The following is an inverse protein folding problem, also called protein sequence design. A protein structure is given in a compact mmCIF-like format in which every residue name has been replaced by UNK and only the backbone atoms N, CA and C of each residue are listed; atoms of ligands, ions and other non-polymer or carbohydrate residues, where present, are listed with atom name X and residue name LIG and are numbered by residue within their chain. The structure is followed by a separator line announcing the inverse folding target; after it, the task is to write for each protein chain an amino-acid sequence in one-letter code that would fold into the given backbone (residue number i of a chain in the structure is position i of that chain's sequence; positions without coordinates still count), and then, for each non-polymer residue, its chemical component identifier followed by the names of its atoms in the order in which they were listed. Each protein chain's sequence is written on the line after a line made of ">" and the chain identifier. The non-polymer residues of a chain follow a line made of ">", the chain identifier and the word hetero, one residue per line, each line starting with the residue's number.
data_IF_744374875620
#
_entry.id   IF_744374875620
#
_cell.length_a   1.000
_cell.length_b   1.000
_cell.length_c   1.000
_cell.angle_alpha   90.00
_cell.angle_beta   90.00
_cell.angle_gamma   90.00
#
_symmetry.space_group_name_H-M   'P 1'
#
loop_
_entity.id
_entity.type
_entity.pdbx_description
1 polymer ?
#
# COMPACT_ATOMS: atom_id res chain seq x y z
N UNK A 1 -10.75 12.29 -15.61
CA UNK A 1 -10.52 10.99 -16.43
C UNK A 1 -8.85 10.76 -16.50
N UNK A 2 -9.17 9.01 -16.09
CA UNK A 2 -7.55 8.90 -16.43
C UNK A 2 -7.41 7.76 -17.02
N UNK A 3 -6.33 7.07 -17.46
CA UNK A 3 -5.80 5.86 -17.68
C UNK A 3 -4.38 5.56 -17.62
N UNK A 4 -4.67 4.46 -16.20
CA UNK A 4 -3.21 4.07 -15.70
C UNK A 4 -2.68 2.70 -17.13
N UNK A 5 -1.91 2.75 -18.03
CA UNK A 5 -1.58 1.75 -18.97
C UNK A 5 -2.04 2.15 -20.14
N UNK A 6 -3.11 2.88 -20.47
CA UNK A 6 -3.21 2.78 -21.89
C UNK A 6 -3.40 4.13 -22.72
N UNK A 7 -2.90 4.30 -23.98
CA UNK A 7 -2.48 5.19 -24.59
C UNK A 7 -3.66 6.56 -24.48
N UNK A 8 -5.25 6.19 -24.67
CA UNK A 8 -5.94 6.67 -24.40
C UNK A 8 -6.85 7.17 -23.04
N UNK A 9 -7.28 8.58 -23.31
CA UNK A 9 -8.21 8.62 -21.77
C UNK A 9 -9.58 8.68 -21.58
N UNK A 10 -9.96 7.95 -20.72
CA UNK A 10 -11.37 6.75 -20.91
C UNK A 10 -11.50 7.35 -19.12
N UNK A 11 -12.78 7.12 -19.35
CA UNK A 11 -13.26 7.15 -17.87
C UNK A 11 -13.86 6.14 -17.46
N UNK A 12 -12.76 5.45 -16.22
CA UNK A 12 -12.35 3.75 -15.60
C UNK A 12 -12.82 4.38 -14.31
N UNK A 13 -13.20 3.68 -13.70
CA UNK A 13 -13.38 3.18 -12.33
C UNK A 13 -11.94 2.06 -11.59
N UNK A 14 -11.43 2.20 -10.69
CA UNK A 14 -10.56 1.38 -9.79
C UNK A 14 -11.23 0.60 -8.87
N UNK A 15 -10.98 -0.75 -8.62
CA UNK A 15 -11.45 -1.86 -7.98
C UNK A 15 -10.19 -2.11 -6.96
N UNK A 16 -10.19 -1.10 -5.66
CA UNK A 16 -8.83 -1.60 -4.67
C UNK A 16 -9.54 -2.74 -4.40
N UNK A 17 -8.92 -3.41 -3.88
CA UNK A 17 -9.03 -5.37 -3.96
C UNK A 17 -8.24 -5.66 -2.62
N UNK A 18 -8.34 -6.61 -1.68
CA UNK A 18 -7.82 -7.05 -0.97
C UNK A 18 -8.05 -8.97 -0.88
N UNK A 19 -7.53 -9.77 -0.66
CA UNK A 19 -7.33 -11.66 -0.90
C UNK A 19 -6.73 -11.64 -0.12
N UNK A 20 -6.58 -13.26 0.53
CA UNK A 20 -5.96 -14.07 1.03
C UNK A 20 -4.87 -14.31 0.32
N UNK A 21 -4.13 -15.65 0.81
CA UNK A 21 -2.99 -16.03 -0.20
C UNK A 21 -3.24 -17.14 -0.77
N UNK A 22 -4.67 -17.60 -1.05
CA UNK A 22 -5.37 -18.34 -1.61
C UNK A 22 -5.99 -17.75 -2.87
N UNK A 23 -5.63 -16.48 -2.89
CA UNK A 23 -6.57 -15.37 -3.67
C UNK A 23 -8.16 -15.55 -3.75
N UNK A 24 -8.55 -15.80 -2.16
CA UNK A 24 -10.00 -15.26 -1.99
C UNK A 24 -9.82 -14.17 -1.64
N UNK A 25 -11.49 -13.33 -2.51
CA UNK A 25 -11.55 -11.50 -2.11
C UNK A 25 -12.14 -11.42 -1.22
N UNK A 26 -11.01 -10.85 -0.22
CA UNK A 26 -11.83 -10.24 1.28
C UNK A 26 -12.53 -9.26 1.20
N UNK A 27 -11.95 -8.60 0.46
CA UNK A 27 -12.53 -7.15 0.44
C UNK A 27 -12.71 -5.98 -0.79
N UNK A 28 -13.46 -5.21 -1.36
CA UNK A 28 -13.26 -4.38 -2.76
C UNK A 28 -13.72 -3.52 -1.89
N UNK A 29 -12.93 -2.24 -2.42
CA UNK A 29 -13.66 -0.92 -2.73
C UNK A 29 -13.72 -0.38 -3.96
N UNK A 30 -14.68 0.43 -4.65
CA UNK A 30 -14.73 0.85 -5.71
C UNK A 30 -14.58 2.20 -6.05
N UNK A 31 -13.60 3.10 -6.64
CA UNK A 31 -13.66 4.69 -6.88
C UNK A 31 -13.59 5.14 -7.98
N UNK A 32 -13.82 6.22 -8.31
CA UNK A 32 -13.35 6.81 -9.71
C UNK A 32 -11.63 6.57 -9.80
N UNK A 33 -11.69 5.93 -10.91
CA UNK A 33 -10.14 5.99 -11.75
C UNK A 33 -9.05 7.24 -11.32
N UNK A 34 -9.33 8.62 -11.01
CA UNK A 34 -9.07 9.44 -10.91
C UNK A 34 -8.54 9.46 -9.00
N UNK A 35 -9.03 8.58 -8.21
CA UNK A 35 -8.49 8.38 -6.89
C UNK A 35 -7.25 7.52 -6.28
N UNK A 36 -6.47 8.39 -5.76
CA UNK A 36 -5.11 7.14 -5.52
C UNK A 36 -5.54 6.48 -4.43
N UNK A 37 -4.87 5.16 -4.98
CA UNK A 37 -4.95 4.07 -3.80
C UNK A 37 -4.37 4.11 -2.50
N UNK A 38 -4.08 5.24 -2.26
CA UNK A 38 -3.83 5.67 -0.43
C UNK A 38 -4.42 6.29 0.05
N UNK A 39 -6.05 6.91 -1.07
CA UNK A 39 -6.78 7.50 -0.33
C UNK A 39 -8.09 6.24 0.17
N UNK A 40 -8.29 5.31 -0.86
CA UNK A 40 -8.86 4.09 -0.86
C UNK A 40 -8.58 3.10 0.08
N UNK A 41 -7.49 3.41 0.13
CA UNK A 41 -7.00 2.09 1.56
C UNK A 41 -7.27 2.11 2.58
N UNK A 42 -7.83 2.77 3.48
CA UNK A 42 -8.79 2.71 5.06
C UNK A 42 -9.83 2.26 4.72
N UNK A 43 -10.81 2.21 3.54
CA UNK A 43 -11.81 1.66 3.35
C UNK A 43 -11.78 0.12 3.78
N UNK A 44 -10.73 -0.33 2.71
CA UNK A 44 -10.32 -1.67 2.22
C UNK A 44 -10.07 -2.45 3.51
N UNK A 45 -8.78 -1.68 4.12
CA UNK A 45 -8.15 -2.03 5.37
C UNK A 45 -9.05 -2.29 6.69
N UNK A 46 -9.96 -1.18 6.78
CA UNK A 46 -10.87 -1.42 8.09
C UNK A 46 -11.64 -2.68 7.65
N UNK A 47 -12.28 -2.86 6.31
CA UNK A 47 -13.37 -3.88 6.02
C UNK A 47 -12.48 -5.44 6.37
N UNK A 48 -11.08 -5.89 5.91
CA UNK A 48 -10.38 -6.98 6.30
C UNK A 48 -10.30 -7.13 7.83
N UNK A 49 -9.87 -6.06 8.45
CA UNK A 49 -9.35 -6.17 10.03
C UNK A 49 -10.65 -6.07 10.67
N UNK A 50 -11.60 -5.77 10.17
CA UNK A 50 -12.65 -5.70 11.06
C UNK A 50 -13.64 -7.11 10.90
N UNK A 51 -13.15 -7.85 10.05
CA UNK A 51 -13.57 -9.59 9.85
C UNK A 51 -12.69 -10.24 10.27
N UNK A 52 -11.27 -10.44 9.82
CA UNK A 52 -10.09 -10.84 10.11
C UNK A 52 -9.12 -10.61 11.13
N UNK A 53 -9.38 -10.86 12.13
CA UNK A 53 -8.21 -10.69 13.05
C UNK A 53 -6.97 -11.15 12.93
N UNK A 54 -6.88 -12.40 12.82
CA UNK A 54 -5.93 -13.21 12.46
C UNK A 54 -4.73 -12.35 11.08
N UNK A 55 -5.31 -11.46 10.52
CA UNK A 55 -4.40 -10.97 9.44
C UNK A 55 -3.23 -10.29 10.02
N UNK A 56 -2.32 -10.74 10.48
CA UNK A 56 -0.97 -9.83 10.65
C UNK A 56 -0.19 -9.10 9.77
N UNK A 57 -0.42 -10.01 8.69
CA UNK A 57 0.63 -9.21 7.15
C UNK A 57 -0.13 -8.72 6.34
N UNK A 58 0.14 -7.41 5.89
CA UNK A 58 -0.58 -6.78 4.96
C UNK A 58 0.33 -6.51 4.17
N UNK A 59 0.35 -7.27 2.97
CA UNK A 59 1.53 -7.09 1.79
C UNK A 59 0.62 -6.12 0.52
N UNK A 60 1.41 -5.45 0.41
CA UNK A 60 1.06 -3.64 -0.47
C UNK A 60 1.36 -3.57 -1.58
N UNK A 61 0.93 -2.72 -2.42
CA UNK A 61 1.76 -2.33 -3.55
C UNK A 61 2.39 -1.02 -3.32
N UNK A 62 3.32 -0.63 -4.16
CA UNK A 62 3.71 0.87 -4.09
C UNK A 62 3.14 1.97 -4.23
N UNK A 63 2.15 1.86 -4.53
CA UNK A 63 0.85 2.64 -4.55
C UNK A 63 0.17 3.11 -2.68
N UNK A 64 0.64 2.27 -2.15
CA UNK A 64 0.59 2.40 -0.76
C UNK A 64 1.31 3.12 0.18
N UNK A 65 2.33 3.34 -0.69
CA UNK A 65 3.49 4.02 -0.01
C UNK A 65 3.53 4.73 0.81
N UNK A 66 2.83 4.95 2.15
CA UNK A 66 2.85 6.46 2.51
C UNK A 66 3.09 6.29 4.36
N UNK A 67 3.51 7.51 4.44
CA UNK A 67 3.69 7.34 6.27
C UNK A 67 2.95 7.13 6.90
N UNK A 68 1.08 7.49 6.46
CA UNK A 68 -0.18 7.48 7.28
C UNK A 68 -0.55 5.73 7.24
N UNK A 69 -0.33 4.99 6.19
CA UNK A 69 -0.22 3.89 6.07
C UNK A 69 0.05 2.78 7.20
N UNK A 70 1.95 3.16 6.54
CA UNK A 70 2.97 2.73 7.61
C UNK A 70 2.54 2.55 8.92
N UNK A 71 2.03 3.70 9.11
CA UNK A 71 1.62 3.67 10.95
C UNK A 71 1.14 3.30 11.20
N UNK A 72 -0.46 3.39 10.42
CA UNK A 72 -2.01 3.14 11.32
C UNK A 72 -1.70 1.40 11.27
N UNK A 73 -1.20 1.10 9.86
CA UNK A 73 -0.63 -0.55 9.95
C UNK A 73 -0.06 -1.18 11.03
N UNK A 74 1.34 -0.15 11.84
CA UNK A 74 2.27 -0.88 13.03
C UNK A 74 1.18 -0.67 14.12
N UNK A 75 0.62 0.64 14.09
CA UNK A 75 0.09 1.18 15.75
C UNK A 75 -1.17 0.32 15.29
N UNK A 76 -1.79 -0.97 14.80
CA UNK A 76 -2.53 -1.93 14.84
C UNK A 76 -2.10 -3.00 14.80
N UNK A 77 -0.56 -3.21 15.03
CA UNK A 77 -0.07 -4.32 15.50
C UNK A 77 -0.12 -5.34 14.79
N UNK A 78 0.07 -5.12 13.18
CA UNK A 78 -0.12 -5.66 11.75
C UNK A 78 0.81 -5.21 11.38
N UNK A 79 1.67 -5.85 10.86
CA UNK A 79 3.35 -6.14 10.03
C UNK A 79 2.96 -5.87 8.14
N UNK A 80 3.47 -4.42 7.90
CA UNK A 80 2.97 -3.87 6.43
C UNK A 80 4.21 -4.15 5.93
N UNK A 81 4.22 -5.08 4.58
CA UNK A 81 5.08 -5.11 3.72
C UNK A 81 4.80 -4.63 2.32
N UNK A 82 5.76 -3.57 1.96
CA UNK A 82 5.91 -2.93 0.91
C UNK A 82 6.66 -2.93 0.34
N UNK A 83 6.94 -2.45 -1.48
CA UNK A 83 8.04 -2.87 -1.94
C UNK A 83 8.91 -1.81 -1.57
N UNK A 84 10.20 -1.54 -2.26
CA UNK A 84 11.05 -1.26 -2.54
C UNK A 84 10.58 0.24 -3.62
N UNK A 85 10.82 1.29 -3.45
CA UNK A 85 10.41 2.35 -4.00
C UNK A 85 11.29 3.28 -4.42
N UNK A 86 11.70 3.55 -5.59
CA UNK A 86 13.32 4.40 -5.74
C UNK A 86 12.80 5.66 -5.69
N UNK A 87 14.02 6.54 -4.71
CA UNK A 87 14.17 7.62 -4.65
C UNK A 87 13.71 8.41 -6.13
N UNK A 88 13.09 9.55 -5.53
CA UNK A 88 13.23 10.80 -7.37
C UNK A 88 14.17 11.61 -6.74
N UNK A 89 15.45 11.41 -6.76
CA UNK A 89 16.40 11.90 -6.65
C UNK A 89 17.06 12.31 -7.82
N UNK A 90 17.53 13.38 -8.10
CA UNK A 90 18.60 13.65 -9.62
C UNK A 90 19.72 12.41 -9.87
N UNK A 91 20.10 12.41 -10.62
CA UNK A 91 21.40 11.36 -11.08
C UNK A 91 22.22 12.05 -10.58
N UNK A 92 23.19 10.93 -9.88
CA UNK A 92 24.61 11.50 -9.38
C UNK A 92 24.30 12.43 -7.95
N UNK A 93 22.80 12.80 -7.51
CA UNK A 93 22.58 13.02 -5.98
C UNK A 93 22.71 12.26 -5.17
N UNK A 94 22.79 13.16 -3.67
CA UNK A 94 22.98 12.16 -2.61
C UNK A 94 21.28 11.89 -2.18
N UNK A 95 20.92 10.41 -2.19
CA UNK A 95 19.75 9.89 -1.95
C UNK A 95 19.38 10.01 -0.21
N UNK A 96 17.97 10.33 0.36
CA UNK A 96 17.80 10.74 1.60
C UNK A 96 18.01 9.90 2.40
N UNK A 97 18.47 8.17 2.19
CA UNK A 97 18.92 7.27 2.95
C UNK A 97 20.51 7.24 3.45
N UNK A 98 20.65 8.62 2.05
CA UNK A 98 22.45 8.45 3.00
C UNK A 98 22.80 9.76 3.84
N UNK A 99 21.50 10.50 4.18
CA UNK A 99 21.64 11.26 5.37
C UNK A 99 21.00 10.45 6.67
N UNK A 100 22.06 10.70 7.87
CA UNK A 100 21.94 10.19 9.18
C UNK A 100 20.86 11.14 9.81
N UNK A 101 19.87 10.59 10.28
CA UNK A 101 18.96 11.04 11.30
C UNK A 101 19.11 10.95 12.86
N UNK A 102 19.42 12.08 13.76
CA UNK A 102 19.59 11.86 14.82
C UNK A 102 18.53 12.27 15.74
N UNK A 103 17.56 11.26 15.92
CA UNK A 103 16.37 11.42 16.99
C UNK A 103 16.53 12.51 18.08
N UNK A 104 17.77 12.79 18.78
CA UNK A 104 18.22 13.24 20.05
C UNK A 104 18.10 14.58 20.04
N UNK A 105 18.83 15.56 19.16
CA UNK A 105 19.47 16.51 18.76
C UNK A 105 18.48 16.70 17.23
N UNK A 106 17.08 16.24 16.64
CA UNK A 106 16.39 16.34 15.74
C UNK A 106 17.28 17.43 14.54
N UNK A 107 18.68 16.54 14.34
CA UNK A 107 19.24 16.35 13.20
C UNK A 107 19.33 16.15 11.76
N UNK A 108 19.61 16.40 10.64
CA UNK A 108 20.51 15.37 9.55
C UNK A 108 21.72 15.92 9.64
N UNK A 109 22.56 14.49 9.72
CA UNK A 109 24.01 14.71 9.02
C UNK A 109 24.00 14.25 7.69
N UNK A 110 24.56 15.06 6.45
CA UNK A 110 25.49 15.09 5.21
C UNK A 110 25.85 13.71 5.36
N UNK A 111 26.29 13.27 4.25
CA UNK A 111 27.04 12.17 3.62
C UNK A 111 28.88 12.86 3.74
N UNK A 112 29.15 13.92 3.83
CA UNK A 112 30.28 14.66 4.21
C UNK A 112 30.55 15.68 5.39
N UNK A 113 29.30 14.94 6.39
CA UNK A 113 29.69 15.22 8.34
C UNK A 113 28.99 16.61 8.26
N UNK A 114 28.28 17.35 7.37
CA UNK A 114 27.25 18.90 7.70
C UNK A 114 26.03 18.61 8.52
N UNK A 115 26.22 19.36 9.18
CA UNK A 115 25.03 19.01 10.34
C UNK A 115 23.66 19.94 9.36
N UNK A 116 22.74 19.54 9.13
CA UNK A 116 21.01 20.16 8.72
C UNK A 116 20.27 19.82 9.55
N UNK A 117 19.75 21.73 10.36
CA UNK A 117 19.05 22.02 11.73
C UNK A 117 17.31 21.86 10.72
N UNK A 118 16.42 21.24 11.95
CA UNK A 118 15.10 21.57 11.48
C UNK A 118 15.16 23.04 12.00
N UNK A 119 14.19 23.47 10.92
CA UNK A 119 13.84 24.74 10.65
C UNK A 119 12.29 25.25 10.98
N UNK A 120 11.12 24.27 10.38
CA UNK A 120 9.83 24.26 10.29
C UNK A 120 10.01 23.36 9.36
N UNK A 121 8.21 22.87 9.87
CA UNK A 121 7.09 21.79 9.70
C UNK A 121 6.36 22.21 8.95
N UNK A 122 5.88 21.17 7.65
CA UNK A 122 4.82 21.74 6.72
C UNK A 122 3.82 21.71 6.93
N UNK A 123 2.34 21.71 6.09
CA UNK A 123 1.19 21.75 6.99
C UNK A 123 0.98 20.06 5.82
N UNK A 124 1.50 19.43 5.11
CA UNK A 124 1.67 17.46 4.75
C UNK A 124 2.16 17.44 6.12
N UNK A 125 3.13 17.96 7.25
CA UNK A 125 3.20 17.13 8.23
C UNK A 125 5.84 16.90 7.88
N UNK A 126 5.45 17.48 6.48
CA UNK A 126 7.27 17.52 6.41
C UNK A 126 7.97 18.11 7.05
N UNK A 127 8.69 17.83 8.23
CA UNK A 127 10.21 18.47 8.86
C UNK A 127 10.96 18.48 7.73
N UNK A 128 11.00 20.43 7.53
CA UNK A 128 12.41 20.99 6.64
C UNK A 128 13.45 21.18 7.63
N UNK A 129 15.10 20.48 6.90
CA UNK A 129 15.99 20.49 7.97
C UNK A 129 16.99 21.20 6.77
N UNK A 130 17.79 22.38 7.19
CA UNK A 130 18.63 23.09 6.12
C UNK A 130 20.59 22.98 6.85
N UNK A 131 20.95 23.20 5.83
CA UNK A 131 22.65 23.19 6.22
C UNK A 131 22.56 24.74 6.47
N UNK A 132 23.72 25.02 7.30
CA UNK A 132 24.31 26.38 7.02
C UNK A 132 24.92 26.86 5.91
N UNK A 133 24.41 27.63 5.11
CA UNK A 133 24.99 28.57 3.73
C UNK A 133 26.47 28.51 4.06
N UNK A 134 27.28 29.45 5.08
CA UNK A 134 28.98 29.30 5.50
C UNK A 134 29.30 28.11 5.32
N UNK A 135 28.72 26.47 6.07
CA UNK A 135 29.38 25.19 5.84
C UNK A 135 29.51 24.57 4.65
N UNK A 136 28.34 25.20 3.93
CA UNK A 136 28.31 24.26 2.57
C UNK A 136 28.83 25.21 1.12
N UNK A 137 29.20 26.55 1.11
CA UNK A 137 29.33 27.16 -0.19
C UNK A 137 30.71 26.71 -0.87
N UNK A 138 31.40 26.30 0.15
CA UNK A 138 32.94 25.71 -0.30
C UNK A 138 32.96 24.34 -0.01
N UNK A 139 31.81 23.50 0.00
CA UNK A 139 32.19 22.14 0.23
C UNK A 139 32.11 21.58 -0.91
N UNK A 140 33.06 20.40 -1.40
CA UNK A 140 34.03 19.78 -2.18
C UNK A 140 32.80 18.87 -2.92
N UNK A 141 31.81 18.40 -1.99
CA UNK A 141 30.95 17.23 -2.95
C UNK A 141 29.34 18.31 -2.88
N UNK A 142 29.57 19.70 -3.57
CA UNK A 142 28.60 20.14 -3.47
C UNK A 142 27.34 19.93 -4.81
N UNK A 143 28.48 19.69 -5.82
CA UNK A 143 27.94 18.89 -7.26
C UNK A 143 26.72 17.70 -6.88
N UNK A 144 27.55 16.74 -6.09
CA UNK A 144 26.41 15.15 -5.53
C UNK A 144 25.47 16.01 -4.69
N UNK A 145 25.59 17.21 -3.76
CA UNK A 145 24.68 17.59 -2.79
C UNK A 145 23.68 18.19 -3.45
N UNK A 146 23.46 18.95 -4.63
CA UNK A 146 22.50 19.53 -4.84
C UNK A 146 22.13 20.91 -3.99
N UNK A 147 22.64 21.13 -3.70
CA UNK A 147 22.63 22.36 -2.79
C UNK A 147 21.98 24.00 -3.47
N UNK A 148 21.92 24.86 -3.39
CA UNK A 148 21.15 25.99 -4.39
C UNK A 148 22.52 27.14 -4.21
N UNK A 149 22.28 27.93 -4.94
CA UNK A 149 23.07 28.84 -5.67
C UNK A 149 23.77 29.48 -4.12
N UNK A 150 22.81 29.33 -3.19
CA UNK A 150 23.10 30.21 -2.10
C UNK A 150 24.34 29.29 -0.86
N UNK A 151 24.67 28.02 -0.86
CA UNK A 151 25.08 27.16 -1.14
C UNK A 151 24.68 26.37 0.20
N UNK A 152 23.02 26.05 0.01
CA UNK A 152 22.38 26.11 1.02
C UNK A 152 21.36 24.53 0.93
N UNK A 153 21.72 23.16 1.66
CA UNK A 153 21.07 21.95 1.18
C UNK A 153 19.57 22.35 2.24
N UNK A 154 18.65 21.54 1.54
CA UNK A 154 17.68 21.37 1.70
C UNK A 154 17.22 20.21 1.51
N UNK A 155 16.81 19.24 2.66
CA UNK A 155 16.18 18.19 3.32
C UNK A 155 14.72 17.79 3.73
N UNK A 156 13.89 17.02 3.19
CA UNK A 156 12.39 16.67 4.06
C UNK A 156 12.63 15.52 4.25
N UNK A 157 11.61 15.40 5.44
CA UNK A 157 11.26 14.24 6.21
C UNK A 157 10.39 14.14 7.19
N UNK A 158 9.14 13.11 6.19
CA UNK A 158 7.84 13.25 6.94
C UNK A 158 7.82 13.38 9.08
N UNK A 159 7.11 13.89 9.91
CA UNK A 159 6.73 13.46 10.99
C UNK A 159 7.20 12.27 11.12
N UNK A 160 6.04 11.29 10.28
CA UNK A 160 6.01 9.57 10.69
C UNK A 160 7.25 8.80 9.83
N UNK A 161 8.46 9.45 9.07
CA UNK A 161 9.05 8.92 8.80
C UNK A 161 9.57 7.56 9.72
N UNK A 162 9.88 7.34 10.71
CA UNK A 162 10.22 6.11 11.17
C UNK A 162 9.76 4.96 10.90
N UNK A 163 8.26 5.00 11.07
CA UNK A 163 7.21 3.75 10.46
C UNK A 163 8.21 3.59 8.99
N UNK A 164 8.34 4.32 8.12
CA UNK A 164 8.90 3.89 6.39
C UNK A 164 10.13 3.37 6.80
N UNK A 165 11.26 3.97 7.93
CA UNK A 165 12.36 3.24 8.06
C UNK A 165 12.46 1.61 8.22
N UNK A 166 11.00 1.63 9.52
CA UNK A 166 10.80 0.20 9.82
C UNK A 166 10.47 -0.45 8.82
N UNK A 167 9.69 -0.27 7.82
CA UNK A 167 8.76 -0.93 7.03
C UNK A 167 10.40 -0.97 5.74
N UNK A 168 11.02 -0.60 5.96
CA UNK A 168 12.18 -0.80 4.91
C UNK A 168 13.24 -1.68 5.63
N UNK A 169 13.34 -1.78 7.05
CA UNK A 169 14.08 -2.83 7.37
C UNK A 169 12.77 -4.21 7.52
N UNK A 170 11.60 -4.45 7.75
CA UNK A 170 11.16 -5.58 7.58
C UNK A 170 10.49 -6.17 5.86
N UNK A 171 10.98 -5.15 4.89
CA UNK A 171 10.88 -5.44 3.57
C UNK A 171 12.44 -6.28 3.32
N UNK A 172 13.66 -6.06 3.70
CA UNK A 172 14.81 -6.51 3.57
C UNK A 172 15.06 -7.91 4.25
N UNK A 173 13.94 -7.76 5.01
CA UNK A 173 13.79 -9.64 5.99
C UNK A 173 13.40 -10.79 4.62
N UNK A 174 14.33 -11.71 4.95
CA UNK A 174 13.77 -12.76 4.43
C UNK A 174 12.16 -13.47 4.44
N UNK A 175 11.74 -13.84 5.00
CA UNK A 175 10.52 -13.32 5.42
C UNK A 175 9.17 -12.26 4.33
N UNK A 176 10.30 -10.95 5.00
CA UNK A 176 9.29 -9.76 3.82
C UNK A 176 9.69 -9.87 2.36
N UNK A 177 10.82 -10.27 2.30
CA UNK A 177 11.02 -11.15 0.48
C UNK A 177 10.04 -12.15 0.18
N UNK A 178 9.99 -13.00 1.27
CA UNK A 178 8.93 -14.16 0.78
C UNK A 178 7.58 -13.98 0.59
N UNK A 179 7.44 -13.08 1.35
CA UNK A 179 5.53 -12.60 1.40
C UNK A 179 5.46 -11.80 -0.04
N UNK A 180 6.32 -10.55 0.21
CA UNK A 180 6.14 -10.25 -0.77
C UNK A 180 6.10 -10.47 -2.38
N UNK A 181 7.05 -11.94 -2.72
CA UNK A 181 6.98 -12.36 -3.79
C UNK A 181 6.03 -13.30 -4.26
N UNK A 182 5.03 -13.83 -2.90
CA UNK A 182 3.94 -14.29 -3.38
C UNK A 182 2.49 -13.45 -3.54
N UNK A 183 2.54 -12.39 -3.59
CA UNK A 183 1.50 -11.26 -4.22
C UNK A 183 1.47 -11.46 -5.62
N UNK A 184 2.59 -12.08 -6.63
CA UNK A 184 2.38 -12.38 -8.01
C UNK A 184 1.38 -13.54 -7.81
N UNK A 185 1.62 -14.18 -7.26
CA UNK A 185 0.87 -15.86 -7.12
C UNK A 185 -1.14 -15.66 -6.78
N UNK A 186 -0.96 -14.38 -5.98
CA UNK A 186 -2.38 -14.22 -5.20
C UNK A 186 -3.05 -13.03 -5.73
N UNK A 187 -2.68 -11.98 -5.73
CA UNK A 187 -3.43 -10.90 -5.95
C UNK A 187 -3.63 -10.24 -7.57
N UNK A 188 -2.06 -10.11 -8.10
CA UNK A 188 -2.15 -10.10 -9.49
C UNK A 188 -2.91 -10.98 -10.29
N UNK A 189 -2.87 -12.94 -10.27
CA UNK A 189 -3.77 -13.51 -10.20
C UNK A 189 -5.27 -13.29 -10.41
N UNK A 190 -5.67 -12.80 -9.06
CA UNK A 190 -6.90 -12.58 -8.89
C UNK A 190 -7.65 -11.56 -10.19
N UNK A 191 -6.86 -10.32 -10.29
CA UNK A 191 -6.70 -9.84 -11.35
C UNK A 191 -7.10 -9.85 -12.44
N UNK A 192 -6.08 -11.24 -12.79
CA UNK A 192 -6.16 -11.54 -13.92
C UNK A 192 -7.41 -12.22 -14.64
N UNK A 193 -7.15 -12.92 -13.65
CA UNK A 193 -8.53 -14.19 -13.97
C UNK A 193 -9.70 -12.98 -14.22
N UNK A 194 -10.01 -11.98 -13.00
CA UNK A 194 -11.28 -11.28 -13.20
C UNK A 194 -11.41 -10.53 -14.66
N UNK A 195 -10.14 -10.01 -15.21
CA UNK A 195 -10.33 -9.55 -16.61
C UNK A 195 -10.24 -10.61 -17.68
N UNK A 196 -9.92 -11.63 -17.56
CA UNK A 196 -9.58 -12.99 -19.18
C UNK A 196 -10.86 -13.21 -18.70
N UNK A 197 -11.19 -13.68 -17.18
CA UNK A 197 -12.09 -15.16 -17.39
C UNK A 197 -13.81 -14.95 -16.69
N UNK A 198 -14.06 -13.24 -16.23
CA UNK A 198 -14.56 -12.60 -15.42
C UNK A 198 -15.56 -11.23 -16.21
N UNK A 199 -14.46 -11.06 -17.22
CA UNK A 199 -15.14 -10.33 -18.30
C UNK A 199 -15.13 -8.60 -17.28
N UNK A 200 -14.39 -8.44 -16.78
CA UNK A 200 -14.13 -6.86 -15.74
C UNK A 200 -12.91 -6.39 -16.18
N UNK A 201 -12.52 -6.17 -17.36
CA UNK A 201 -11.79 -5.41 -18.63
C UNK A 201 -12.89 -4.21 -18.53
N UNK A 202 -13.83 -4.84 -18.84
CA UNK A 202 -14.64 -3.21 -19.68
C UNK A 202 -16.38 -3.86 -18.78
N UNK A 203 -16.65 -2.46 -18.26
CA UNK A 203 -18.35 -2.30 -17.83
C UNK A 203 -18.91 -1.62 -18.89
N UNK A 204 -20.56 -1.89 -18.58
CA UNK A 204 -21.28 -1.44 -19.59
C UNK A 204 -22.26 -0.70 -18.35
N UNK A 205 -22.19 -0.71 -17.03
CA UNK A 205 -22.36 -0.16 -16.18
C UNK A 205 -22.04 1.59 -15.72
N UNK A 206 -22.93 2.36 -15.30
CA UNK A 206 -22.11 3.93 -15.22
C UNK A 206 -22.90 4.49 -14.43
N UNK A 207 -22.36 5.16 -13.55
CA UNK A 207 -22.13 5.52 -12.03
C UNK A 207 -21.34 4.76 -10.96
N UNK A 208 -21.18 5.53 -10.04
CA UNK A 208 -20.51 4.83 -8.79
C UNK A 208 -21.16 3.56 -8.47
N UNK A 209 -22.21 3.45 -7.65
CA UNK A 209 -23.02 2.26 -7.17
C UNK A 209 -23.42 1.66 -7.92
N UNK A 210 -23.76 1.11 -9.15
CA UNK A 210 -23.74 -0.07 -9.92
C UNK A 210 -22.49 -0.51 -10.59
N UNK A 211 -21.22 0.42 -10.34
CA UNK A 211 -20.22 -0.93 -10.92
C UNK A 211 -20.11 -0.75 -9.31
N UNK A 212 -19.90 -0.59 -8.01
CA UNK A 212 -19.57 -1.28 -7.06
C UNK A 212 -20.69 -2.64 -7.02
N UNK A 213 -21.56 -2.65 -7.08
CA UNK A 213 -22.71 -4.13 -6.71
C UNK A 213 -22.07 -4.62 -8.15
N UNK A 214 -22.27 -4.57 -9.23
CA UNK A 214 -21.60 -5.14 -10.11
C UNK A 214 -19.98 -5.68 -9.94
N UNK A 215 -18.64 -5.16 -9.60
CA UNK A 215 -17.66 -5.68 -9.10
C UNK A 215 -17.46 -6.58 -8.04
N UNK A 216 -18.61 -5.68 -7.07
CA UNK A 216 -18.46 -7.11 -5.55
C UNK A 216 -19.23 -8.07 -6.09
N UNK A 217 -20.20 -8.07 -7.02
CA UNK A 217 -21.37 -9.57 -7.31
C UNK A 217 -19.73 -10.67 -8.26
N UNK A 218 -18.93 -9.45 -9.28
CA UNK A 218 -18.24 -10.28 -9.64
C UNK A 218 -17.22 -11.07 -8.71
N UNK A 219 -16.55 -10.72 -7.77
CA UNK A 219 -16.17 -10.99 -6.98
C UNK A 219 -16.60 -12.50 -6.00
N UNK A 220 -17.58 -12.10 -6.22
CA UNK A 220 -18.29 -13.12 -5.06
C UNK A 220 -18.59 -13.88 -5.61
N UNK A 221 -19.01 -14.30 -7.38
CA UNK A 221 -18.66 -15.34 -7.95
C UNK A 221 -17.13 -16.25 -8.30
N UNK A 222 -16.34 -15.23 -8.87
CA UNK A 222 -14.86 -15.95 -8.45
C UNK A 222 -14.99 -16.47 -6.77
N UNK A 223 -15.24 -15.84 -5.80
CA UNK A 223 -14.97 -16.47 -4.85
C UNK A 223 -15.87 -18.05 -4.57
N UNK A 224 -17.04 -18.11 -4.96
CA UNK A 224 -17.65 -19.47 -5.23
C UNK A 224 -16.88 -20.44 -6.47
N UNK A 225 -17.03 -19.85 -7.42
CA UNK A 225 -16.09 -21.09 -7.82
C UNK A 225 -14.67 -21.24 -7.80
N UNK A 226 -13.67 -20.35 -6.81
CA UNK A 226 -12.64 -21.03 -6.03
C UNK A 226 -13.59 -22.29 -4.98
N UNK A 227 -14.08 -21.99 -4.26
CA UNK A 227 -14.89 -22.64 -3.41
C UNK A 227 -15.68 -24.12 -4.05
N UNK A 228 -16.36 -23.82 -4.90
CA UNK A 228 -16.40 -25.28 -5.62
C UNK A 228 -15.17 -26.14 -5.97
N UNK A 229 -14.40 -25.36 -6.35
CA UNK A 229 -13.10 -26.21 -6.99
C UNK A 229 -12.04 -26.84 -6.05
N UNK A 230 -11.87 -26.42 -4.58
CA UNK A 230 -11.56 -26.86 -3.74
C UNK A 230 -12.07 -27.85 -3.22
N UNK A 231 -13.49 -27.40 -3.16
CA UNK A 231 -14.78 -28.54 -2.65
C UNK A 231 -14.36 -29.94 -3.10
N UNK A 232 -14.73 -29.86 -4.27
CA UNK A 232 -14.38 -31.26 -5.97
C UNK A 232 -13.23 -31.85 -5.17
N UNK A 233 -12.41 -31.58 -4.96
CA UNK A 233 -10.93 -32.43 -4.62
C UNK A 233 -10.61 -32.26 -2.86
N UNK A 234 -11.61 -32.06 -1.64
CA UNK A 234 -11.54 -32.24 -0.32
C UNK A 234 -13.00 -33.00 0.09
N UNK A 235 -13.08 -33.87 0.74
CA UNK A 235 -13.84 -34.77 1.35
C UNK A 235 -14.41 -33.59 2.74
N UNK A 236 -13.71 -32.84 3.17
CA UNK A 236 -14.25 -31.60 3.56
C UNK A 236 -15.21 -30.29 3.47
N UNK A 237 -15.55 -30.04 2.59
CA UNK A 237 -16.26 -29.53 1.93
C UNK A 237 -17.97 -29.72 2.39
N UNK A 238 -18.29 -30.90 2.64
CA UNK A 238 -19.40 -31.27 3.38
C UNK A 238 -19.50 -30.62 4.96
N UNK A 239 -18.56 -31.02 5.51
CA UNK A 239 -18.64 -30.43 6.60
C UNK A 239 -18.38 -28.79 6.55
N UNK A 240 -17.75 -28.26 5.52
CA UNK A 240 -18.40 -26.74 5.65
C UNK A 240 -19.31 -26.16 5.33
N UNK A 241 -20.19 -27.03 4.62
CA UNK A 241 -21.31 -26.31 4.34
C UNK A 241 -22.81 -26.92 5.53
N UNK A 242 -22.31 -27.39 5.79
CA UNK A 242 -23.24 -28.33 7.07
C UNK A 242 -23.17 -27.27 8.11
N UNK A 243 -21.79 -26.83 8.51
CA UNK A 243 -21.55 -25.90 9.65
C UNK A 243 -22.15 -24.68 9.13
N UNK A 244 -21.88 -24.29 8.02
CA UNK A 244 -22.60 -22.64 7.19
C UNK A 244 -23.78 -22.69 7.87
N UNK A 245 -24.37 -23.94 6.81
CA UNK A 245 -25.99 -23.52 6.86
C UNK A 245 -26.70 -24.32 7.93
N UNK A 246 -26.08 -24.67 9.22
CA UNK A 246 -26.16 -25.23 10.54
C UNK A 246 -26.11 -23.64 11.36
N UNK A 247 -25.20 -22.77 10.94
CA UNK A 247 -25.05 -21.56 11.77
C UNK A 247 -26.21 -20.88 11.98
N UNK A 248 -26.68 -20.99 10.57
CA UNK A 248 -27.91 -19.79 10.12
C UNK A 248 -29.42 -20.60 10.52
N UNK A 249 -29.64 -21.70 10.96
CA UNK A 249 -30.83 -22.59 11.29
C UNK A 249 -31.15 -22.29 12.40
N UNK A 250 -30.29 -21.88 13.52
CA UNK A 250 -30.19 -21.74 14.66
C UNK A 250 -31.12 -20.39 15.34
N UNK A 251 -31.74 -19.57 14.28
CA UNK A 251 -32.43 -18.46 14.89
C UNK A 251 -33.90 -18.94 14.91
N UNK A 252 -34.01 -19.56 16.10
CA UNK A 252 -35.75 -20.10 16.30
C UNK A 252 -36.38 -18.78 16.05
N UNK A 253 -37.44 -19.01 15.75
CA UNK A 253 -38.84 -18.70 15.46
C UNK A 253 -39.71 -18.25 16.49
N UNK A 254 -39.79 -17.07 17.79
CA UNK A 254 -40.49 -16.89 19.20
C UNK A 254 -42.09 -17.31 17.85
N UNK A 255 -42.77 -18.25 19.07
CA UNK A 255 -43.74 -18.74 19.29
C UNK A 255 -44.72 -17.29 19.41
#
# INVERSE_FOLDING_TARGET
>A
MFVKGEHERQFAYEAHTACDKNGMVLAVEVTAGNVSDSVAWDAVYDKVTGRFDEAQFIVMDAGYKTPWIAKKTLDDSRIPILPYTQAKTAKGHFRPWEYKYDVVTDTLTCPHGKTLRHTTTDRDGKRIYRSTPSECRNCPRRSECGANEKGQKMVQRHIWSEYLDLVEQLRKTERGKALYAKRKESIERVFGDAKEKHAMRYTHHRGLARVTDWVTLKFACMNLKKLATWSWNSSDFFCFFVRFFNSRVNYAVPA
#
